data_IF_959772160870
#
_entry.id   IF_959772160870
#
_cell.length_a   1.000
_cell.length_b   1.000
_cell.length_c   1.000
_cell.angle_alpha   90.00
_cell.angle_beta   90.00
_cell.angle_gamma   90.00
#
_symmetry.space_group_name_H-M   'P 1'
#
loop_
_entity.id
_entity.type
_entity.pdbx_description
1 polymer ?
#
# COMPACT_ATOMS: atom_id res chain seq x y z
N UNK A 1 -37.29 -41.02 -2.87
CA UNK A 1 -38.79 -41.42 -3.08
C UNK A 1 -38.82 -40.45 -3.95
N UNK A 2 -39.47 -41.09 -5.04
CA UNK A 2 -40.02 -40.99 -6.43
C UNK A 2 -40.61 -39.28 -6.85
N UNK A 3 -40.55 -39.49 -7.98
CA UNK A 3 -41.53 -39.54 -9.11
C UNK A 3 -42.43 -38.52 -9.25
N UNK A 4 -42.61 -38.30 -10.36
CA UNK A 4 -42.97 -38.90 -11.84
C UNK A 4 -43.10 -37.91 -13.07
N UNK A 5 -42.76 -37.79 -14.30
CA UNK A 5 -43.92 -37.75 -15.30
C UNK A 5 -44.61 -36.87 -15.90
N UNK A 6 -43.94 -36.40 -16.91
CA UNK A 6 -44.58 -36.70 -18.35
C UNK A 6 -46.05 -36.73 -18.61
N UNK A 7 -46.42 -36.08 -19.49
CA UNK A 7 -46.98 -36.13 -21.05
C UNK A 7 -47.20 -35.07 -21.73
N UNK A 8 -46.51 -35.19 -23.03
CA UNK A 8 -47.10 -35.20 -24.51
C UNK A 8 -48.87 -35.08 -24.78
N UNK A 9 -49.36 -34.38 -25.80
CA UNK A 9 -49.99 -34.60 -26.82
C UNK A 9 -50.10 -33.32 -27.74
N UNK A 10 -49.56 -33.18 -28.79
CA UNK A 10 -50.33 -34.09 -30.08
C UNK A 10 -51.49 -33.14 -30.87
N UNK A 11 -51.06 -32.53 -32.62
CA UNK A 11 -51.78 -32.61 -33.37
C UNK A 11 -53.02 -33.41 -32.98
N UNK A 12 -54.45 -33.01 -34.42
CA UNK A 12 -54.05 -32.49 -35.82
C UNK A 12 -55.00 -31.86 -36.32
N UNK A 13 -55.37 -31.83 -37.39
CA UNK A 13 -54.96 -32.21 -39.09
C UNK A 13 -56.26 -31.23 -39.86
N UNK A 14 -55.94 -31.39 -40.90
CA UNK A 14 -56.81 -30.92 -42.33
C UNK A 14 -58.32 -31.21 -42.01
N UNK A 15 -58.80 -30.16 -43.21
CA UNK A 15 -59.35 -30.55 -44.67
C UNK A 15 -59.81 -29.66 -45.73
N UNK A 16 -59.38 -29.97 -46.76
CA UNK A 16 -59.45 -29.45 -48.16
C UNK A 16 -61.36 -29.67 -48.58
N UNK A 17 -61.51 -28.32 -49.47
CA UNK A 17 -62.42 -28.67 -50.61
C UNK A 17 -62.22 -27.52 -51.69
N UNK A 18 -62.33 -28.08 -52.12
CA UNK A 18 -62.46 -27.77 -53.87
C UNK A 18 -64.12 -26.88 -54.28
N UNK A 19 -64.37 -26.17 -55.25
CA UNK A 19 -64.77 -26.56 -56.55
C UNK A 19 -65.01 -25.06 -57.57
N UNK A 20 -64.80 -25.25 -57.94
CA UNK A 20 -65.30 -25.14 -59.48
C UNK A 20 -65.92 -23.65 -60.01
N UNK A 21 -65.14 -22.97 -61.27
CA UNK A 21 -65.59 -22.92 -62.61
C UNK A 21 -66.89 -21.83 -62.90
N UNK A 22 -66.76 -21.17 -63.71
CA UNK A 22 -66.72 -20.85 -64.88
C UNK A 22 -66.60 -20.18 -65.90
N UNK A 23 -66.74 -20.07 -67.14
CA UNK A 23 -65.64 -19.64 -68.01
C UNK A 23 -67.09 -18.83 -68.78
N UNK A 24 -66.65 -17.39 -69.05
CA UNK A 24 -67.26 -16.71 -70.42
C UNK A 24 -66.10 -16.12 -70.75
N UNK A 25 -66.19 -15.98 -72.10
CA UNK A 25 -65.54 -15.43 -73.55
C UNK A 25 -66.06 -14.24 -73.65
N UNK A 26 -64.82 -13.78 -74.12
CA UNK A 26 -65.14 -12.41 -75.72
C UNK A 26 -64.67 -10.78 -75.37
N UNK A 27 -63.94 -10.15 -75.44
CA UNK A 27 -63.54 -9.68 -76.83
C UNK A 27 -62.68 -8.53 -76.73
N UNK A 28 -61.98 -8.96 -77.87
CA UNK A 28 -60.52 -8.50 -78.09
C UNK A 28 -60.67 -6.94 -78.32
N UNK A 29 -60.16 -5.73 -77.83
CA UNK A 29 -59.95 -4.56 -78.40
C UNK A 29 -58.67 -4.64 -78.28
N UNK A 30 -57.83 -3.44 -79.87
CA UNK A 30 -56.65 -3.34 -79.65
C UNK A 30 -56.35 -2.21 -78.96
N UNK A 31 -55.87 -1.56 -77.86
CA UNK A 31 -55.66 0.14 -77.43
C UNK A 31 -53.71 -0.09 -77.71
N UNK A 32 -53.07 1.29 -78.29
CA UNK A 32 -51.97 1.50 -78.75
C UNK A 32 -51.13 1.34 -77.43
N UNK A 33 -49.96 0.41 -77.78
CA UNK A 33 -48.51 0.29 -76.75
C UNK A 33 -48.59 1.88 -76.49
N UNK A 34 -48.77 2.27 -75.29
CA UNK A 34 -47.75 3.75 -74.26
C UNK A 34 -46.69 2.62 -73.89
N UNK A 35 -45.79 3.02 -74.31
CA UNK A 35 -44.09 2.30 -73.72
C UNK A 35 -43.99 3.56 -72.56
N UNK A 36 -44.47 2.88 -71.35
CA UNK A 36 -44.03 3.54 -69.90
C UNK A 36 -42.89 2.88 -70.10
N UNK A 37 -42.23 3.71 -69.93
CA UNK A 37 -40.74 3.28 -68.95
C UNK A 37 -41.36 4.02 -67.59
N UNK A 38 -40.89 3.46 -66.71
CA UNK A 38 -41.59 3.07 -65.28
C UNK A 38 -40.59 4.37 -64.63
N UNK A 39 -40.80 5.40 -64.63
CA UNK A 39 -40.16 6.79 -63.95
C UNK A 39 -39.96 5.93 -62.24
N UNK A 40 -40.41 4.88 -61.93
CA UNK A 40 -40.31 4.90 -60.68
C UNK A 40 -39.07 4.09 -59.56
N UNK A 41 -37.76 3.27 -61.03
CA UNK A 41 -37.11 3.19 -60.51
C UNK A 41 -36.01 4.40 -60.24
N UNK A 42 -35.98 5.71 -61.11
CA UNK A 42 -35.30 6.50 -60.22
C UNK A 42 -35.90 7.20 -59.46
N UNK A 43 -36.99 7.39 -58.96
CA UNK A 43 -37.22 7.86 -57.86
C UNK A 43 -36.70 6.58 -56.95
N UNK A 44 -36.93 5.20 -56.93
CA UNK A 44 -36.14 4.06 -56.10
C UNK A 44 -34.74 4.22 -55.94
N UNK A 45 -34.09 4.58 -56.63
CA UNK A 45 -32.61 4.79 -56.24
C UNK A 45 -32.17 6.26 -55.98
N UNK A 46 -33.09 7.04 -56.41
CA UNK A 46 -32.69 8.45 -55.27
C UNK A 46 -32.89 8.65 -54.08
N UNK A 47 -34.51 7.60 -53.74
CA UNK A 47 -34.62 6.82 -52.03
C UNK A 47 -33.28 6.54 -51.60
N UNK A 48 -32.81 5.47 -52.29
CA UNK A 48 -32.08 4.59 -51.83
C UNK A 48 -30.64 5.51 -51.37
N UNK A 49 -30.77 6.41 -52.39
CA UNK A 49 -29.37 7.36 -52.12
C UNK A 49 -29.33 8.17 -50.75
N UNK A 50 -30.95 8.53 -50.59
CA UNK A 50 -30.87 9.94 -49.74
C UNK A 50 -31.32 9.19 -48.31
N UNK A 51 -31.74 7.45 -48.38
CA UNK A 51 -31.73 6.86 -47.34
C UNK A 51 -30.04 6.93 -46.42
N UNK A 52 -29.12 6.05 -47.67
CA UNK A 52 -27.69 5.97 -47.80
C UNK A 52 -27.06 7.06 -46.59
N UNK A 53 -27.39 8.09 -47.89
CA UNK A 53 -26.80 9.30 -46.95
C UNK A 53 -27.13 9.78 -45.68
N UNK A 54 -28.59 9.52 -45.79
CA UNK A 54 -28.85 9.68 -43.60
C UNK A 54 -28.80 9.09 -42.57
N UNK A 55 -28.19 7.46 -43.05
CA UNK A 55 -27.51 6.67 -42.50
C UNK A 55 -26.21 6.58 -42.00
N UNK A 56 -25.44 7.15 -43.42
CA UNK A 56 -24.16 8.06 -43.17
C UNK A 56 -24.34 9.26 -41.87
N UNK A 57 -25.02 10.13 -42.84
CA UNK A 57 -24.89 11.12 -41.71
C UNK A 57 -25.01 10.72 -40.37
N UNK A 58 -26.30 9.65 -39.80
CA UNK A 58 -26.09 9.32 -38.51
C UNK A 58 -25.00 8.87 -38.27
N UNK A 59 -24.45 7.85 -38.96
CA UNK A 59 -23.31 6.99 -38.30
C UNK A 59 -21.97 8.00 -38.00
N UNK A 60 -21.73 9.29 -39.33
CA UNK A 60 -20.95 10.53 -38.39
C UNK A 60 -21.64 11.27 -37.68
N UNK A 61 -22.94 11.65 -37.23
CA UNK A 61 -23.35 12.31 -36.18
C UNK A 61 -22.96 11.63 -35.06
N UNK A 62 -23.30 10.54 -34.87
CA UNK A 62 -23.05 9.18 -33.90
C UNK A 62 -21.96 9.42 -33.18
N UNK A 63 -20.91 9.17 -34.65
CA UNK A 63 -19.36 9.14 -34.46
C UNK A 63 -18.78 10.31 -33.73
N UNK A 64 -19.56 11.68 -34.07
CA UNK A 64 -19.16 12.80 -33.44
C UNK A 64 -19.49 13.40 -32.27
N UNK A 65 -20.64 12.23 -31.77
CA UNK A 65 -21.12 12.54 -30.46
C UNK A 65 -20.27 11.68 -29.41
N UNK A 66 -20.09 10.35 -30.09
CA UNK A 66 -19.39 9.56 -29.26
C UNK A 66 -17.77 9.54 -29.15
N UNK A 67 -17.12 10.29 -30.32
CA UNK A 67 -16.24 10.87 -30.49
C UNK A 67 -16.09 11.89 -30.09
N UNK A 68 -16.41 12.70 -28.85
CA UNK A 68 -16.20 14.01 -28.09
C UNK A 68 -15.07 13.06 -27.50
N UNK A 69 -13.88 13.72 -28.18
CA UNK A 69 -12.62 13.27 -27.08
C UNK A 69 -12.58 13.69 -26.11
N UNK A 70 -12.63 13.46 -25.09
CA UNK A 70 -12.71 13.61 -23.95
C UNK A 70 -12.11 14.49 -23.36
N UNK A 71 -12.59 15.59 -23.16
CA UNK A 71 -11.69 17.00 -22.66
C UNK A 71 -10.82 16.42 -21.87
N UNK A 72 -9.57 16.56 -22.52
CA UNK A 72 -8.47 16.16 -22.07
C UNK A 72 -7.80 16.40 -20.42
N UNK A 73 -8.49 15.68 -19.79
CA UNK A 73 -8.26 15.93 -18.10
C UNK A 73 -6.93 15.97 -17.81
N UNK A 74 -6.55 17.02 -17.63
CA UNK A 74 -4.75 17.34 -17.42
C UNK A 74 -4.83 17.23 -15.99
N UNK A 75 -4.68 16.01 -15.04
CA UNK A 75 -4.69 16.30 -13.69
C UNK A 75 -3.21 16.98 -13.30
N UNK A 76 -3.23 17.90 -12.27
CA UNK A 76 -1.96 18.33 -11.82
C UNK A 76 -1.52 18.02 -10.41
N UNK A 77 -2.45 17.40 -9.69
CA UNK A 77 -2.48 16.91 -8.18
C UNK A 77 -3.34 15.30 -8.21
N UNK A 78 -3.29 14.69 -7.39
CA UNK A 78 -3.61 13.72 -7.01
C UNK A 78 -4.44 13.89 -5.50
N UNK A 79 -5.35 13.41 -4.92
CA UNK A 79 -5.73 12.77 -3.62
C UNK A 79 -6.04 11.27 -3.35
N UNK A 80 -5.93 10.89 -2.62
CA UNK A 80 -5.82 10.00 -1.51
C UNK A 80 -6.96 9.62 -0.93
N UNK A 81 -8.44 8.79 -1.09
CA UNK A 81 -8.51 8.62 0.21
C UNK A 81 -8.82 7.01 0.31
N UNK A 82 -8.78 6.22 1.64
CA UNK A 82 -8.49 5.15 2.24
C UNK A 82 -9.84 4.81 3.32
N UNK A 83 -10.33 3.70 2.96
CA UNK A 83 -11.49 3.21 3.53
C UNK A 83 -11.14 2.63 4.75
N UNK A 84 -9.82 2.42 5.26
CA UNK A 84 -9.51 1.85 6.74
C UNK A 84 -7.88 2.85 6.48
N UNK A 85 -7.92 2.76 7.94
CA UNK A 85 -6.89 4.08 8.55
C UNK A 85 -5.65 2.32 8.83
N UNK A 86 -5.96 1.32 9.56
CA UNK A 86 -5.39 0.35 9.53
C UNK A 86 -4.89 -0.84 8.02
N UNK A 87 -4.14 -1.91 7.48
CA UNK A 87 -4.12 -2.80 7.60
C UNK A 87 -3.16 -3.73 8.15
N UNK A 88 -3.44 -5.27 7.75
CA UNK A 88 -3.05 -6.20 8.25
C UNK A 88 -1.68 -6.89 7.79
N UNK A 89 -0.58 -6.62 8.49
CA UNK A 89 0.33 -6.84 7.99
C UNK A 89 0.81 -8.85 7.22
N UNK A 90 1.05 -8.13 6.30
CA UNK A 90 1.38 -9.42 4.94
C UNK A 90 0.58 -9.11 3.92
N UNK A 91 -0.79 -8.19 4.26
CA UNK A 91 -1.51 -8.24 3.39
C UNK A 91 -1.43 -7.37 2.22
N UNK A 92 -2.23 -7.74 0.98
CA UNK A 92 -2.06 -7.26 -0.05
C UNK A 92 -2.88 -5.83 -0.45
N UNK A 93 -2.23 -4.69 -0.87
CA UNK A 93 -2.18 -3.69 -1.26
C UNK A 93 -2.41 -3.28 -2.73
N UNK A 94 -3.64 -3.48 -2.94
CA UNK A 94 -4.23 -3.43 -3.97
C UNK A 94 -5.14 -1.84 -4.95
N UNK A 95 -5.01 -1.21 -6.22
CA UNK A 95 -5.90 -0.06 -6.48
C UNK A 95 -7.49 -0.19 -5.81
N UNK A 96 -7.68 -1.24 -5.65
CA UNK A 96 -9.21 -0.98 -4.68
C UNK A 96 -9.30 -0.85 -3.40
N UNK A 97 -7.76 -1.31 -2.78
CA UNK A 97 -7.66 -0.48 -1.27
C UNK A 97 -8.41 0.86 -0.89
N UNK A 98 -8.02 2.06 -1.64
CA UNK A 98 -7.67 3.49 -2.20
C UNK A 98 -8.78 4.19 -3.57
N UNK A 99 -9.55 5.06 -2.55
CA UNK A 99 -10.21 6.01 -3.79
C UNK A 99 -9.58 7.18 -4.03
N UNK A 100 -8.54 7.18 -5.42
CA UNK A 100 -7.86 7.97 -5.96
C UNK A 100 -8.69 9.42 -6.64
N UNK A 101 -8.23 10.38 -6.30
CA UNK A 101 -8.84 11.64 -6.92
C UNK A 101 -7.66 12.40 -8.00
N UNK A 102 -8.19 12.39 -9.25
CA UNK A 102 -7.41 13.52 -10.23
C UNK A 102 -7.70 15.03 -10.36
N UNK A 103 -7.23 15.96 -9.74
CA UNK A 103 -7.27 17.65 -9.83
C UNK A 103 -6.52 18.05 -11.20
N UNK A 104 -7.00 18.73 -11.69
CA UNK A 104 -6.48 19.65 -13.02
C UNK A 104 -6.41 21.02 -12.23
N UNK A 105 -7.21 21.52 -11.00
CA UNK A 105 -7.09 22.87 -10.16
C UNK A 105 -8.68 23.70 -10.09
N UNK A 106 -9.54 22.61 -11.01
CA UNK A 106 -10.80 23.43 -10.65
C UNK A 106 -12.01 22.36 -10.90
N UNK A 107 -11.05 20.84 -11.26
CA UNK A 107 -12.77 20.06 -11.11
C UNK A 107 -12.00 18.65 -10.57
N UNK A 108 -12.28 18.04 -10.32
CA UNK A 108 -11.87 16.24 -9.18
C UNK A 108 -13.16 15.45 -9.98
N UNK A 109 -11.95 14.30 -10.65
CA UNK A 109 -12.35 13.22 -10.92
C UNK A 109 -11.93 12.14 -10.37
N UNK A 110 -12.82 11.14 -9.73
CA UNK A 110 -12.42 9.80 -9.52
C UNK A 110 -11.95 8.89 -10.26
N UNK A 111 -10.36 8.46 -10.32
CA UNK A 111 -9.61 7.25 -11.27
C UNK A 111 -10.36 6.09 -11.26
N UNK A 112 -10.73 5.29 -12.17
CA UNK A 112 -10.53 3.91 -12.43
C UNK A 112 -9.18 3.15 -11.73
N UNK A 113 -9.30 1.93 -11.10
CA UNK A 113 -8.48 1.08 -10.55
C UNK A 113 -7.45 1.20 -11.60
N UNK A 114 -7.46 1.03 -12.81
CA UNK A 114 -6.53 1.14 -14.62
C UNK A 114 -5.85 2.28 -14.53
N UNK A 115 -6.43 3.23 -14.03
CA UNK A 115 -5.77 4.79 -14.11
C UNK A 115 -4.56 5.07 -13.04
N UNK A 116 -4.32 4.19 -12.15
CA UNK A 116 -3.30 4.36 -11.03
C UNK A 116 -2.61 3.03 -11.00
N UNK A 117 -1.55 3.22 -9.68
CA UNK A 117 -0.66 1.96 -9.53
C UNK A 117 -0.47 2.45 -8.00
N UNK A 118 -0.19 0.90 -7.04
CA UNK A 118 -0.17 1.61 -6.02
C UNK A 118 0.99 0.92 -5.50
N UNK A 119 2.48 1.50 -4.72
CA UNK A 119 3.23 0.70 -4.12
C UNK A 119 3.86 0.83 -2.78
N UNK A 120 4.06 0.25 -1.88
CA UNK A 120 4.12 -0.94 -2.08
C UNK A 120 2.72 -1.83 -2.37
N UNK A 121 2.90 -3.38 -3.11
CA UNK A 121 2.16 -4.47 -3.31
C UNK A 121 1.81 -4.63 -2.25
N UNK A 122 2.19 -4.84 -1.14
CA UNK A 122 2.04 -5.93 0.03
C UNK A 122 2.63 -4.85 1.36
N UNK A 123 1.82 -4.57 2.70
CA UNK A 123 1.96 -4.33 3.56
C UNK A 123 3.00 -5.10 3.95
N UNK A 124 3.40 -4.24 4.95
CA UNK A 124 4.92 -5.25 5.69
C UNK A 124 4.51 -5.95 6.50
N UNK A 125 5.46 -6.96 6.90
CA UNK A 125 5.19 -7.91 8.18
C UNK A 125 5.31 -7.45 9.19
N UNK A 126 6.47 -6.19 9.70
CA UNK A 126 6.90 -5.79 10.47
C UNK A 126 6.69 -3.85 10.14
N UNK A 127 6.89 -3.12 11.39
CA UNK A 127 7.27 -1.93 11.37
C UNK A 127 5.53 -1.53 11.76
N UNK A 128 5.36 0.03 12.30
CA UNK A 128 4.30 0.56 12.76
C UNK A 128 3.20 1.15 11.36
N UNK A 129 3.98 1.52 10.44
CA UNK A 129 2.88 2.22 9.72
C UNK A 129 4.00 2.09 8.00
N UNK A 130 3.46 2.16 7.22
CA UNK A 130 3.82 2.10 5.98
C UNK A 130 3.34 3.06 4.92
N UNK A 131 4.54 3.79 3.84
CA UNK A 131 3.76 5.25 3.05
C UNK A 131 3.82 3.93 1.83
N UNK A 132 2.44 4.46 1.95
CA UNK A 132 1.56 3.74 0.12
C UNK A 132 1.97 5.10 -1.16
N UNK A 133 2.82 4.57 -1.48
CA UNK A 133 2.46 5.70 -2.99
C UNK A 133 1.72 5.60 -4.16
N UNK A 134 0.58 6.46 -4.78
CA UNK A 134 -0.28 6.31 -5.53
C UNK A 134 0.07 6.79 -7.35
N UNK A 135 0.28 6.13 -7.57
CA UNK A 135 0.87 7.24 -9.13
C UNK A 135 -0.07 6.71 -10.56
N UNK A 136 -0.46 8.01 -11.01
CA UNK A 136 -1.26 7.45 -12.66
C UNK A 136 -0.42 6.67 -13.31
N UNK A 137 -1.24 6.61 -14.24
CA UNK A 137 -0.56 5.44 -15.58
C UNK A 137 -0.89 6.45 -17.00
N UNK A 138 -0.96 7.46 -17.10
CA UNK A 138 -0.94 8.45 -17.68
C UNK A 138 0.70 8.98 -17.98
N UNK A 139 0.78 9.77 -18.84
CA UNK A 139 2.16 9.83 -19.79
C UNK A 139 3.01 10.94 -18.68
N UNK A 140 2.25 11.74 -17.82
CA UNK A 140 2.70 12.53 -16.64
C UNK A 140 3.24 12.03 -14.88
N UNK A 141 2.86 10.61 -15.10
CA UNK A 141 3.09 10.04 -13.72
C UNK A 141 3.17 11.19 -12.28
N UNK A 142 2.12 11.71 -12.15
CA UNK A 142 1.69 12.63 -10.73
C UNK A 142 1.51 11.43 -9.76
N UNK A 143 1.84 11.55 -8.49
CA UNK A 143 2.08 10.73 -7.76
C UNK A 143 1.08 11.82 -6.59
N UNK A 144 1.01 10.58 -5.11
CA UNK A 144 0.83 11.30 -4.33
C UNK A 144 1.04 10.02 -3.16
N UNK A 145 1.19 10.69 -1.66
CA UNK A 145 1.54 9.52 -0.95
C UNK A 145 0.52 9.39 0.10
N UNK A 146 0.00 8.21 0.86
CA UNK A 146 -0.60 8.34 2.57
C UNK A 146 0.12 7.16 2.85
N UNK A 147 0.16 7.48 4.38
CA UNK A 147 0.67 6.67 5.48
C UNK A 147 -0.92 6.01 5.81
N UNK A 148 -0.61 4.73 6.01
CA UNK A 148 -1.84 3.63 7.13
C UNK A 148 -0.62 2.67 7.67
N UNK A 149 -1.50 2.83 9.08
CA UNK A 149 -0.99 1.81 10.34
C UNK A 149 -1.07 0.13 9.64
N UNK A 150 0.06 -0.21 10.36
CA UNK A 150 0.12 -2.00 10.02
C UNK A 150 -0.72 -2.44 11.19
N UNK A 151 -1.20 -3.54 11.27
CA UNK A 151 -2.12 -4.29 12.36
C UNK A 151 -1.61 -5.07 12.41
N UNK A 152 -1.33 -5.10 13.60
CA UNK A 152 -0.68 -7.09 13.84
C UNK A 152 -1.46 -7.59 15.35
N UNK A 153 -0.85 -8.94 15.36
CA UNK A 153 -1.78 -9.51 16.96
C UNK A 153 -1.31 -8.83 18.18
N UNK A 154 -1.87 -8.48 18.92
CA UNK A 154 -0.55 -8.16 20.20
C UNK A 154 -0.41 -9.35 21.35
N UNK A 155 0.41 -9.62 21.83
CA UNK A 155 1.04 -10.80 22.27
C UNK A 155 0.96 -10.22 24.06
N UNK A 156 1.76 -9.18 23.98
CA UNK A 156 1.48 -8.13 25.72
C UNK A 156 1.74 -7.33 25.77
N UNK A 157 1.38 -6.32 27.10
CA UNK A 157 1.54 -5.09 26.95
C UNK A 157 1.93 -4.71 28.23
N UNK A 158 3.35 -3.63 28.90
CA UNK A 158 3.77 -3.67 29.77
C UNK A 158 3.76 -2.24 29.98
N UNK A 159 3.20 -2.03 31.28
CA UNK A 159 3.26 -0.47 31.76
C UNK A 159 4.82 -0.19 32.29
N UNK A 160 5.07 1.27 31.66
CA UNK A 160 6.44 1.47 31.51
C UNK A 160 6.99 2.85 31.65
N UNK A 161 5.92 3.33 31.79
CA UNK A 161 5.59 5.31 32.13
C UNK A 161 6.24 5.25 33.84
N UNK A 162 7.06 6.29 33.71
CA UNK A 162 8.06 6.59 35.12
C UNK A 162 7.27 7.22 36.08
N UNK A 163 6.63 8.06 35.85
CA UNK A 163 5.46 8.68 36.93
C UNK A 163 4.80 8.20 37.62
N UNK A 164 3.64 7.75 36.13
CA UNK A 164 2.44 6.94 36.21
C UNK A 164 2.57 5.73 35.03
N UNK A 165 2.59 4.54 35.60
CA UNK A 165 2.81 3.37 34.81
C UNK A 165 1.99 3.13 33.26
N UNK A 166 0.84 3.66 33.41
CA UNK A 166 -0.12 4.06 32.55
C UNK A 166 -0.07 5.13 31.24
N UNK A 167 0.44 6.01 31.74
CA UNK A 167 1.66 7.09 30.48
C UNK A 167 2.24 6.60 29.10
N UNK A 168 2.79 5.89 29.66
CA UNK A 168 4.02 5.21 28.76
C UNK A 168 3.33 3.36 28.41
N UNK A 169 3.21 3.03 27.70
CA UNK A 169 3.36 1.58 27.67
C UNK A 169 3.96 0.85 26.17
N UNK A 170 4.70 -0.62 26.43
CA UNK A 170 5.05 -1.41 26.21
C UNK A 170 4.20 -2.29 24.77
N UNK A 171 4.62 -2.71 24.05
CA UNK A 171 3.02 -3.20 23.44
C UNK A 171 4.06 -4.09 22.33
N UNK A 172 4.37 -5.32 22.70
CA UNK A 172 4.83 -6.55 22.21
C UNK A 172 3.87 -7.58 20.92
N UNK A 173 4.06 -8.00 20.21
CA UNK A 173 3.43 -8.48 19.04
C UNK A 173 3.79 -9.71 19.27
N UNK A 174 2.70 -10.48 18.56
CA UNK A 174 2.79 -12.28 18.22
C UNK A 174 4.34 -12.27 17.11
N UNK A 175 4.82 -11.42 16.48
CA UNK A 175 5.70 -11.68 15.59
C UNK A 175 7.09 -10.98 15.67
N UNK A 176 7.19 -10.85 17.53
CA UNK A 176 8.33 -10.42 18.06
C UNK A 176 8.49 -8.87 17.61
N UNK A 177 7.94 -8.08 16.97
CA UNK A 177 7.75 -6.48 16.89
C UNK A 177 7.50 -5.95 18.30
N UNK A 178 8.10 -4.57 18.95
CA UNK A 178 7.82 -4.23 20.24
C UNK A 178 7.52 -3.04 19.79
N UNK A 179 6.48 -2.40 20.51
CA UNK A 179 6.58 -0.72 20.33
C UNK A 179 6.10 0.04 21.26
N UNK A 180 6.93 0.93 21.55
CA UNK A 180 6.79 1.93 22.67
C UNK A 180 5.26 3.01 22.15
N UNK A 181 4.23 3.23 22.95
CA UNK A 181 3.12 4.21 22.81
C UNK A 181 2.97 4.50 24.27
N UNK A 182 2.64 6.21 24.25
CA UNK A 182 2.00 6.80 25.11
C UNK A 182 2.83 8.15 25.21
N UNK A 183 2.61 9.24 26.10
CA UNK A 183 3.20 10.34 26.29
C UNK A 183 3.89 10.17 27.90
N UNK A 184 4.71 10.78 27.50
CA UNK A 184 5.83 11.56 28.52
C UNK A 184 6.95 10.31 29.18
N UNK A 185 7.48 10.57 30.75
CA UNK A 185 8.48 9.98 30.66
C UNK A 185 8.90 8.43 30.95
N UNK A 186 9.59 7.87 30.40
CA UNK A 186 9.96 5.68 30.57
C UNK A 186 10.71 5.83 31.54
N UNK A 187 10.73 5.13 32.35
CA UNK A 187 10.78 4.35 33.22
C UNK A 187 12.11 3.68 32.80
N UNK A 188 13.66 3.91 34.37
CA UNK A 188 14.58 3.55 33.79
C UNK A 188 14.86 2.28 34.09
N UNK A 189 15.59 1.25 33.88
CA UNK A 189 15.82 0.12 34.29
C UNK A 189 17.45 -0.33 34.60
N UNK A 190 17.64 -1.14 35.28
CA UNK A 190 18.84 -2.35 35.50
C UNK A 190 19.06 -2.92 34.61
N UNK A 191 20.17 -4.10 34.45
CA UNK A 191 20.47 -5.10 34.29
C UNK A 191 19.10 -6.53 34.38
N UNK A 192 18.56 -6.94 33.43
CA UNK A 192 17.96 -8.30 34.15
C UNK A 192 16.40 -7.69 34.93
N UNK A 193 15.91 -6.26 34.80
CA UNK A 193 14.84 -5.86 34.86
C UNK A 193 13.86 -4.86 33.79
N UNK A 194 13.91 -5.39 32.62
CA UNK A 194 13.06 -5.02 31.98
C UNK A 194 12.18 -6.01 32.00
N UNK A 195 10.63 -5.67 31.74
CA UNK A 195 9.62 -6.22 31.89
C UNK A 195 8.86 -7.18 30.57
N UNK A 196 10.34 -7.03 29.55
CA UNK A 196 10.48 -7.81 28.39
C UNK A 196 11.36 -9.16 28.24
N UNK A 197 12.35 -9.25 29.55
CA UNK A 197 13.43 -9.68 29.33
C UNK A 197 13.36 -11.04 29.30
N UNK A 198 12.02 -11.70 29.50
CA UNK A 198 11.98 -13.24 29.40
C UNK A 198 11.30 -13.45 27.85
N UNK A 199 10.98 -12.62 27.23
CA UNK A 199 9.87 -12.32 25.98
C UNK A 199 11.13 -12.38 24.76
N UNK A 200 10.25 -12.88 23.39
CA UNK A 200 10.87 -12.76 22.32
C UNK A 200 10.74 -11.36 21.43
N UNK A 201 11.44 -10.47 22.21
CA UNK A 201 11.17 -9.45 21.13
C UNK A 201 12.72 -9.46 20.12
N UNK A 202 12.47 -9.07 18.70
CA UNK A 202 12.89 -9.33 17.41
C UNK A 202 13.22 -7.86 17.05
N UNK A 203 12.26 -6.87 16.91
CA UNK A 203 12.57 -5.79 16.35
C UNK A 203 11.83 -4.71 17.41
N UNK A 204 12.54 -3.71 17.02
CA UNK A 204 12.10 -2.07 18.08
C UNK A 204 11.54 -1.74 17.01
N UNK A 205 10.18 -1.14 16.93
CA UNK A 205 9.55 -1.19 15.42
C UNK A 205 9.00 0.52 15.27
N UNK A 206 8.78 1.37 16.69
CA UNK A 206 8.01 2.35 16.46
C UNK A 206 8.93 2.87 18.35
N UNK A 207 8.91 3.66 18.36
CA UNK A 207 8.89 4.86 19.66
C UNK A 207 7.96 6.50 19.47
N UNK A 208 6.65 6.39 20.07
CA UNK A 208 5.95 7.43 19.98
C UNK A 208 6.81 8.61 19.94
N UNK A 209 6.47 9.39 19.62
CA UNK A 209 7.13 11.15 19.41
C UNK A 209 6.76 11.62 20.91
N UNK A 210 5.71 11.50 21.28
CA UNK A 210 5.70 12.34 22.79
C UNK A 210 5.62 11.25 24.09
N UNK A 211 6.68 9.92 23.66
CA UNK A 211 7.37 8.75 24.58
C UNK A 211 9.15 9.47 25.02
N UNK A 212 8.88 10.10 26.21
CA UNK A 212 10.17 10.50 26.24
C UNK A 212 11.57 9.54 27.66
N UNK A 213 12.06 8.66 26.40
CA UNK A 213 12.98 7.64 27.34
C UNK A 213 14.10 8.65 27.55
N UNK A 214 14.71 8.52 28.27
CA UNK A 214 15.99 9.44 28.48
C UNK A 214 17.33 8.02 28.60
N UNK A 215 17.04 6.73 28.91
CA UNK A 215 17.83 5.74 28.75
C UNK A 215 17.12 4.77 28.26
N UNK A 216 17.46 4.11 27.46
CA UNK A 216 17.17 2.53 26.68
C UNK A 216 18.71 1.50 27.12
N UNK A 217 19.35 1.69 28.50
CA UNK A 217 20.33 0.79 28.76
C UNK A 217 19.58 -0.28 29.39
N UNK A 218 20.20 -1.56 28.76
CA UNK A 218 20.12 -3.04 28.72
C UNK A 218 18.35 -3.76 28.39
N UNK A 219 18.16 -2.95 27.34
CA UNK A 219 16.77 -2.62 26.66
C UNK A 219 16.60 -4.59 25.82
N UNK A 220 17.85 -4.61 25.44
CA UNK A 220 17.91 -6.11 24.66
C UNK A 220 19.19 -7.07 24.93
N UNK A 221 19.71 -6.14 26.14
CA UNK A 221 21.04 -7.16 26.33
C UNK A 221 20.85 -8.47 26.55
N UNK A 222 21.56 -9.36 26.25
CA UNK A 222 21.58 -10.86 25.91
C UNK A 222 20.42 -11.58 25.14
N UNK A 223 19.30 -10.48 24.39
CA UNK A 223 18.35 -11.42 23.31
C UNK A 223 19.33 -11.60 21.94
N UNK A 224 19.52 -12.94 21.99
CA UNK A 224 19.90 -13.55 21.31
C UNK A 224 19.31 -13.40 19.67
N UNK A 225 18.10 -13.28 19.49
CA UNK A 225 16.47 -13.06 19.00
C UNK A 225 16.59 -12.20 18.27
N UNK A 226 17.15 -10.55 18.47
CA UNK A 226 17.09 -9.41 18.73
C UNK A 226 17.76 -9.21 16.95
N UNK A 227 17.04 -8.64 16.22
CA UNK A 227 17.66 -8.40 14.99
C UNK A 227 17.90 -6.95 14.11
N UNK A 228 16.99 -6.18 15.02
CA UNK A 228 16.91 -5.01 13.65
C UNK A 228 15.84 -4.23 15.03
N UNK A 229 16.79 -2.24 15.00
CA UNK A 229 15.56 -1.59 14.90
C UNK A 229 15.13 -0.59 14.02
N UNK A 230 14.19 -0.47 13.50
CA UNK A 230 13.10 0.40 13.07
C UNK A 230 12.44 1.42 12.61
N UNK A 231 12.50 2.01 14.06
CA UNK A 231 12.39 3.43 14.19
C UNK A 231 13.68 4.18 14.57
N UNK A 232 13.19 5.65 14.73
CA UNK A 232 14.21 6.13 15.13
C UNK A 232 14.65 6.39 16.53
N UNK A 233 15.92 6.53 17.02
CA UNK A 233 15.94 7.00 18.60
C UNK A 233 15.56 8.06 18.68
N UNK A 234 14.67 8.50 20.00
CA UNK A 234 14.53 10.25 20.29
C UNK A 234 15.51 10.70 20.76
N UNK A 235 15.47 11.82 20.49
CA UNK A 235 16.86 12.99 20.90
C UNK A 235 16.54 13.12 22.83
N UNK A 236 15.80 12.77 23.28
CA UNK A 236 15.97 12.58 24.72
C UNK A 236 16.96 11.16 25.05
N UNK A 237 17.07 10.25 24.43
CA UNK A 237 17.99 9.07 25.02
C UNK A 237 19.32 9.97 25.42
N UNK A 238 19.76 9.39 26.31
CA UNK A 238 20.98 10.05 26.86
C UNK A 238 21.72 8.84 26.86
N UNK A 239 21.52 7.76 27.05
CA UNK A 239 21.91 6.49 27.41
C UNK A 239 21.82 5.77 26.67
N UNK A 240 22.67 4.63 26.46
CA UNK A 240 22.38 2.84 25.68
C UNK A 240 23.44 2.07 25.90
N UNK A 241 23.84 2.18 27.12
CA UNK A 241 24.79 1.08 28.23
C UNK A 241 23.95 -0.01 28.03
N UNK A 242 25.26 -1.15 27.64
CA UNK A 242 24.31 -2.59 27.22
C UNK A 242 23.24 -2.72 26.33
N UNK A 243 22.51 -1.82 25.65
CA UNK A 243 21.31 -1.73 25.05
C UNK A 243 20.96 -3.27 24.21
N UNK A 244 22.30 -3.16 23.49
CA UNK A 244 22.33 -4.36 22.39
C UNK A 244 23.74 -5.18 22.92
N UNK A 245 23.49 -5.80 23.66
CA UNK A 245 25.31 -6.24 24.27
C UNK A 245 24.85 -8.09 24.04
N UNK A 246 25.02 -8.54 23.60
CA UNK A 246 25.03 -9.77 23.52
C UNK A 246 24.08 -10.14 22.45
N UNK A 247 23.33 -9.12 21.14
CA UNK A 247 22.46 -9.71 20.55
C UNK A 247 23.11 -10.10 19.40
N UNK A 248 23.56 -11.24 19.47
CA UNK A 248 24.18 -12.02 18.69
C UNK A 248 23.05 -12.19 17.09
N UNK A 249 22.21 -11.78 16.72
CA UNK A 249 21.51 -11.81 15.29
C UNK A 249 21.04 -10.93 15.15
N UNK A 250 21.61 -9.32 15.72
CA UNK A 250 21.80 -7.83 15.03
C UNK A 250 22.71 -8.02 14.10
N UNK A 251 22.07 -7.55 12.88
CA UNK A 251 22.89 -7.45 11.79
C UNK A 251 23.19 -5.32 11.86
N UNK A 252 22.68 -5.07 11.89
CA UNK A 252 22.76 -3.62 11.68
C UNK A 252 22.44 -2.40 12.80
N UNK A 253 23.19 -1.73 13.38
CA UNK A 253 23.14 -0.71 13.97
C UNK A 253 22.03 0.36 13.82
N UNK A 254 21.12 0.53 15.35
CA UNK A 254 19.97 1.97 14.48
C UNK A 254 20.77 2.77 14.26
N UNK A 255 19.79 3.56 13.38
CA UNK A 255 20.48 5.05 12.92
C UNK A 255 20.22 6.19 14.08
N UNK A 256 21.74 6.61 14.89
CA UNK A 256 21.49 7.16 15.69
C UNK A 256 21.92 9.08 14.91
N UNK A 257 22.00 9.01 14.22
CA UNK A 257 21.75 10.67 13.67
C UNK A 257 20.96 11.56 14.29
N UNK A 258 19.95 11.24 14.58
CA UNK A 258 19.11 12.29 15.16
C UNK A 258 19.00 11.98 16.98
N UNK A 259 19.93 10.91 17.36
CA UNK A 259 19.95 10.97 18.42
C UNK A 259 21.23 11.86 19.64
N UNK A 260 20.76 12.79 18.95
CA UNK A 260 21.83 14.48 19.63
C UNK A 260 22.01 14.41 21.24
N UNK A 261 21.00 13.97 21.92
CA UNK A 261 20.95 14.17 23.75
C UNK A 261 21.90 12.82 23.47
N UNK A 262 22.37 11.88 22.94
CA UNK A 262 23.31 10.21 23.57
C UNK A 262 24.61 11.14 23.84
N UNK A 263 25.51 10.58 25.14
CA UNK A 263 25.97 10.87 25.31
C UNK A 263 26.68 9.59 25.74
N UNK A 264 26.31 8.26 26.30
CA UNK A 264 27.00 6.94 26.67
C UNK A 264 26.50 6.11 25.94
N UNK A 265 27.55 5.30 25.23
CA UNK A 265 27.12 3.71 24.32
C UNK A 265 28.09 2.92 25.26
N UNK A 266 28.45 3.02 26.02
CA UNK A 266 29.32 1.99 26.78
C UNK A 266 28.49 0.73 26.71
N UNK A 267 29.58 -0.09 25.86
CA UNK A 267 29.06 -1.68 25.61
C UNK A 267 27.72 -1.78 25.07
N UNK A 268 27.70 -1.03 24.29
CA UNK A 268 25.95 -0.87 23.89
C UNK A 268 25.76 -1.68 22.72
N UNK A 269 27.10 -2.61 21.92
CA UNK A 269 26.39 -3.25 20.88
C UNK A 269 27.61 -4.69 21.39
N UNK A 270 28.21 -4.56 22.29
CA UNK A 270 29.27 -5.32 22.66
C UNK A 270 28.90 -7.38 22.59
N UNK A 271 29.78 -8.10 21.93
CA UNK A 271 29.46 -9.49 21.57
C UNK A 271 28.49 -9.48 20.42
N UNK A 272 27.66 -8.70 19.51
CA UNK A 272 26.98 -8.67 18.29
C UNK A 272 27.24 -9.22 17.43
N UNK A 273 27.46 -10.62 16.92
CA UNK A 273 28.47 -11.39 16.47
C UNK A 273 28.17 -11.06 14.80
N UNK A 274 26.62 -11.05 14.72
CA UNK A 274 26.34 -11.25 13.52
C UNK A 274 26.61 -9.46 12.95
N UNK A 275 26.92 -8.39 13.50
CA UNK A 275 27.08 -6.80 13.13
C UNK A 275 27.95 -6.54 12.10
N UNK A 276 27.60 -6.62 10.93
CA UNK A 276 28.24 -6.14 9.63
C UNK A 276 27.94 -4.69 10.26
N UNK A 277 27.50 -3.52 9.84
CA UNK A 277 27.69 -1.78 9.85
C UNK A 277 27.40 -1.51 11.24
N UNK A 278 28.57 -0.68 11.07
CA UNK A 278 28.27 0.42 12.37
C UNK A 278 27.00 1.99 11.94
N UNK A 279 26.59 2.48 12.96
CA UNK A 279 26.29 3.70 12.50
C UNK A 279 26.70 4.91 12.67
N UNK A 280 26.59 6.35 12.06
CA UNK A 280 27.30 7.56 12.19
C UNK A 280 26.92 7.80 13.47
N UNK A 281 27.98 7.80 14.44
CA UNK A 281 27.78 8.46 15.90
C UNK A 281 27.54 9.60 16.39
N UNK A 282 26.68 10.20 16.78
CA UNK A 282 26.21 11.73 17.57
C UNK A 282 27.78 12.14 17.87
N UNK A 283 28.10 13.33 17.67
CA UNK A 283 28.81 14.05 18.00
C UNK A 283 29.15 14.40 19.57
N UNK A 284 27.97 14.23 20.38
CA UNK A 284 27.47 14.37 22.00
C UNK A 284 28.42 13.55 22.58
N UNK A 285 28.84 11.94 21.76
CA UNK A 285 28.97 10.42 22.76
C UNK A 285 30.30 11.13 23.62
N UNK A 286 30.33 10.40 24.76
CA UNK A 286 31.42 11.30 26.07
C UNK A 286 32.28 9.52 26.41
N UNK A 287 31.05 8.32 26.65
CA UNK A 287 31.54 7.19 26.74
C UNK A 287 31.19 6.29 25.89
N UNK A 288 32.51 5.52 25.29
CA UNK A 288 31.92 4.62 24.85
C UNK A 288 32.92 2.98 24.71
N UNK A 289 32.99 2.96 26.03
CA UNK A 289 34.15 2.07 26.46
C UNK A 289 33.50 0.63 25.91
N UNK A 290 34.06 0.07 24.98
CA UNK A 290 33.62 -1.59 24.67
C UNK A 290 32.67 -1.71 23.81
N UNK A 291 32.48 -0.45 23.23
CA UNK A 291 30.55 -0.17 22.69
C UNK A 291 30.42 -1.41 21.27
N UNK A 292 31.50 -1.40 21.06
CA UNK A 292 31.49 -2.78 19.80
C UNK A 292 32.71 -3.80 20.14
N UNK A 293 32.84 -3.92 21.09
CA UNK A 293 34.30 -5.46 21.07
C UNK A 293 33.16 -6.46 21.60
N UNK A 294 34.28 -7.19 20.33
CA UNK A 294 33.70 -8.28 20.10
C UNK A 294 32.63 -8.49 18.42
N UNK A 295 32.39 -7.61 18.12
CA UNK A 295 31.41 -7.58 17.01
C UNK A 295 32.53 -8.36 16.11
N UNK A 296 32.68 -9.69 15.83
CA UNK A 296 33.43 -10.29 14.54
C UNK A 296 32.87 -9.77 13.13
N UNK A 297 31.68 -9.55 13.01
CA UNK A 297 31.51 -9.63 11.46
C UNK A 297 31.54 -8.34 11.25
N UNK A 298 31.88 -7.19 11.55
CA UNK A 298 32.35 -5.69 11.58
C UNK A 298 32.86 -5.93 10.37
N UNK A 299 32.28 -5.04 9.60
CA UNK A 299 33.59 -5.20 8.45
C UNK A 299 34.09 -3.98 8.46
N UNK A 300 33.36 -2.35 8.68
CA UNK A 300 33.92 -1.33 8.91
C UNK A 300 34.27 -0.73 10.06
N UNK A 301 35.72 -0.47 10.87
CA UNK A 301 35.21 0.55 11.75
C UNK A 301 34.81 2.01 11.66
N UNK A 302 33.95 1.83 13.30
CA UNK A 302 33.16 2.64 13.83
C UNK A 302 33.73 4.03 13.58
N UNK A 303 33.38 4.82 12.68
CA UNK A 303 33.20 6.22 12.32
C UNK A 303 33.33 7.62 13.81
N UNK A 304 33.92 7.70 14.04
CA UNK A 304 34.33 8.39 15.44
C UNK A 304 34.84 9.85 15.25
N UNK A 305 34.93 10.07 14.09
CA UNK A 305 35.67 11.61 13.65
C UNK A 305 34.21 12.89 14.16
N UNK A 306 32.92 12.49 14.14
CA UNK A 306 32.18 13.40 14.57
C UNK A 306 32.33 12.95 16.02
N UNK A 307 32.69 12.70 16.95
CA UNK A 307 32.68 12.73 18.58
C UNK A 307 33.78 13.44 19.29
N UNK A 308 33.57 14.63 19.40
CA UNK A 308 34.48 15.78 19.71
C UNK A 308 34.85 15.74 21.06
N UNK A 309 33.71 14.93 21.73
CA UNK A 309 33.78 14.73 23.17
C UNK A 309 34.33 13.33 23.93
N UNK A 310 34.83 12.54 23.12
CA UNK A 310 35.67 10.88 23.44
C UNK A 310 36.47 10.87 24.88
N UNK A 311 35.65 10.61 25.82
CA UNK A 311 36.39 10.62 27.18
C UNK A 311 37.19 9.14 26.87
N UNK A 312 36.65 8.54 26.50
CA UNK A 312 37.07 6.64 27.02
C UNK A 312 36.62 6.17 25.80
N UNK A 313 37.93 5.48 24.71
CA UNK A 313 37.80 3.99 23.73
C UNK A 313 39.11 3.17 24.39
N UNK A 314 38.09 2.21 25.37
CA UNK A 314 38.60 1.33 25.91
C UNK A 314 38.13 -0.34 24.91
N UNK A 315 38.94 -0.66 24.07
CA UNK A 315 38.16 -2.02 23.76
C UNK A 315 38.26 -2.27 22.47
N UNK A 316 39.33 -1.13 21.23
CA UNK A 316 39.80 -2.07 20.15
C UNK A 316 40.97 -2.34 19.98
N UNK A 317 40.77 -3.51 20.18
CA UNK A 317 41.87 -4.81 19.31
C UNK A 317 41.09 -5.68 19.20
#
# INVERSE_FOLDING_TARGET
IRHSEREEKKMPGKKKSKTNSTAQTQRKRKQPSVDTKKPWKKFLIIAVVILVAVVIAFFLAAHFLYHKEPLEFKAKTIRIETAKDSYTAGSTLSAKSFSVYASDGNTEKLLDSEEYTVSPKSVPEHGHSVTVTVSSTDTKKISAEITVLIEREESCRYKIGRNNPDDVEGILYTNGDLEIVGTGSVRTYKSGALPWKDDTVQRLTWIDPNAEPESLDYWFSNNTDYIETLCRIPDTVKSMVETFKGCTSMQSMPDLSGAVGLEDITSCAEGCTSLEESTELPGNIKLASRAFYGDTALIRGVDTNACVKLENMQGRE
#
